data_IF_154930285840
#
_entry.id   IF_154930285840
#
_cell.length_a   1.000
_cell.length_b   1.000
_cell.length_c   1.000
_cell.angle_alpha   90.00
_cell.angle_beta   90.00
_cell.angle_gamma   90.00
#
_symmetry.space_group_name_H-M   'P 1'
#
loop_
_entity.id
_entity.type
_entity.pdbx_description
1 polymer ?
#
# COMPACT_ATOMS: atom_id res chain seq x y z
N UNK A 1 29.44 16.02 0.65
CA UNK A 1 28.33 15.71 1.73
C UNK A 1 28.23 16.78 2.94
N UNK A 2 26.95 17.50 3.13
CA UNK A 2 26.84 18.25 4.09
C UNK A 2 26.59 17.84 5.41
N UNK A 3 28.39 18.20 5.99
CA UNK A 3 28.45 17.50 7.23
C UNK A 3 27.55 18.14 7.95
N UNK A 4 27.09 19.42 8.36
CA UNK A 4 26.53 20.30 9.38
C UNK A 4 24.96 19.76 8.97
N UNK A 5 24.73 19.57 8.07
CA UNK A 5 23.14 18.68 8.06
C UNK A 5 23.55 17.02 9.04
N UNK A 6 23.94 16.46 8.46
CA UNK A 6 24.43 15.20 8.91
C UNK A 6 24.52 14.92 10.49
N UNK A 7 25.53 16.27 10.89
CA UNK A 7 25.01 16.21 12.00
C UNK A 7 23.96 16.64 12.99
N UNK A 8 23.42 17.61 12.40
CA UNK A 8 22.00 18.32 13.15
C UNK A 8 21.52 16.63 12.77
N UNK A 9 20.86 16.34 11.98
CA UNK A 9 20.10 14.92 11.64
C UNK A 9 20.38 13.93 12.91
N UNK A 10 21.88 13.84 12.89
CA UNK A 10 22.31 12.90 14.24
C UNK A 10 22.05 13.11 15.70
N UNK A 11 21.88 14.12 16.07
CA UNK A 11 21.27 15.03 17.16
C UNK A 11 19.61 14.74 17.23
N UNK A 12 19.23 14.93 16.19
CA UNK A 12 17.44 15.33 16.25
C UNK A 12 17.31 13.98 16.69
N UNK A 13 17.94 12.99 16.01
CA UNK A 13 17.57 11.23 15.74
C UNK A 13 17.76 10.57 17.79
N UNK A 14 19.14 11.26 18.36
CA UNK A 14 19.19 11.02 19.52
C UNK A 14 17.83 11.56 20.24
N UNK A 15 17.77 12.87 20.34
CA UNK A 15 16.41 13.51 21.06
C UNK A 15 15.22 12.67 21.09
N UNK A 16 15.01 12.49 19.33
CA UNK A 16 13.79 11.28 19.15
C UNK A 16 13.71 9.65 20.33
N UNK A 17 15.06 9.30 20.34
CA UNK A 17 15.07 7.98 21.01
C UNK A 17 14.91 8.36 22.46
N UNK A 18 15.77 9.37 22.89
CA UNK A 18 15.70 9.98 24.14
C UNK A 18 14.42 10.28 24.99
N UNK A 19 13.27 10.56 23.98
CA UNK A 19 12.24 10.64 24.05
C UNK A 19 11.09 10.08 23.44
N UNK A 20 11.48 8.67 23.79
CA UNK A 20 10.61 7.64 23.20
C UNK A 20 9.69 7.52 22.01
N UNK A 21 10.62 8.45 21.03
CA UNK A 21 9.33 8.64 20.06
C UNK A 21 9.71 7.80 18.81
N UNK A 22 10.99 7.43 18.82
CA UNK A 22 12.02 6.53 17.84
C UNK A 22 10.72 4.96 17.65
N UNK A 23 9.91 5.22 16.20
CA UNK A 23 9.23 4.30 16.20
C UNK A 23 10.44 3.26 15.05
N UNK A 24 10.24 1.88 15.81
CA UNK A 24 11.30 0.96 14.91
C UNK A 24 10.06 0.13 14.28
N UNK A 25 10.66 -0.72 12.96
CA UNK A 25 9.43 -1.46 12.31
C UNK A 25 9.76 -2.56 12.92
N UNK A 26 8.86 -3.39 12.92
CA UNK A 26 8.72 -5.17 13.33
C UNK A 26 8.42 -5.84 11.50
N UNK A 27 9.13 -6.66 11.32
CA UNK A 27 9.33 -7.56 10.23
C UNK A 27 8.34 -8.58 10.67
N UNK A 28 7.12 -8.02 9.49
CA UNK A 28 5.86 -9.40 9.29
C UNK A 28 6.96 -10.71 8.40
N UNK A 29 7.06 -11.89 8.16
CA UNK A 29 7.23 -12.71 7.62
C UNK A 29 6.49 -13.67 6.76
N UNK A 30 4.48 -13.54 7.59
CA UNK A 30 3.81 -14.34 6.58
C UNK A 30 3.33 -13.43 5.78
N UNK A 31 1.51 -13.58 4.95
CA UNK A 31 0.81 -13.25 4.74
C UNK A 31 0.01 -11.92 5.47
N UNK A 32 -0.91 -11.25 5.17
CA UNK A 32 -1.72 -10.16 5.95
C UNK A 32 -2.86 -10.86 6.68
N UNK A 33 -3.31 -11.35 7.81
CA UNK A 33 -4.19 -12.20 8.26
C UNK A 33 -4.62 -11.59 9.84
N UNK A 34 -5.68 -12.27 10.18
CA UNK A 34 -5.98 -12.42 11.94
C UNK A 34 -4.48 -12.85 12.90
N UNK A 35 -3.74 -13.92 12.05
CA UNK A 35 -2.83 -14.54 12.62
C UNK A 35 -1.58 -13.85 11.54
N UNK A 36 -0.38 -13.61 12.28
CA UNK A 36 0.86 -13.19 11.31
C UNK A 36 1.91 -13.70 12.02
N UNK A 37 3.09 -13.58 11.52
CA UNK A 37 4.45 -14.16 12.12
C UNK A 37 5.17 -12.36 12.16
N UNK A 38 5.28 -12.36 13.23
CA UNK A 38 6.29 -10.97 13.68
C UNK A 38 7.57 -11.85 14.70
N UNK A 39 8.79 -11.03 13.64
CA UNK A 39 10.22 -11.65 14.21
C UNK A 39 10.35 -13.16 14.55
N UNK A 40 9.69 -14.06 13.95
CA UNK A 40 9.08 -15.26 14.27
C UNK A 40 8.52 -15.87 15.37
N UNK A 41 7.93 -14.93 15.60
CA UNK A 41 6.44 -15.37 16.31
C UNK A 41 5.43 -15.40 16.23
N UNK A 42 4.15 -16.44 16.05
CA UNK A 42 3.21 -16.17 15.30
C UNK A 42 2.29 -15.75 16.81
N UNK A 43 1.51 -14.21 16.16
CA UNK A 43 0.96 -13.12 17.12
C UNK A 43 -0.68 -12.94 16.38
N UNK A 44 -1.45 -12.48 17.09
CA UNK A 44 -2.58 -11.77 16.57
C UNK A 44 -2.71 -10.56 16.27
N UNK A 45 -2.82 -10.08 15.18
CA UNK A 45 -3.00 -8.86 14.40
C UNK A 45 -3.85 -7.89 14.84
N UNK A 46 -4.13 -6.89 15.38
CA UNK A 46 -4.72 -6.39 16.33
C UNK A 46 -5.07 -4.28 15.34
N UNK A 47 -3.78 -4.67 14.34
CA UNK A 47 -3.70 -2.85 14.21
C UNK A 47 -3.44 -2.72 12.80
N UNK A 48 -4.18 -3.42 11.96
CA UNK A 48 -4.12 -3.73 10.82
C UNK A 48 -5.36 -2.94 9.83
N UNK A 49 -5.36 -2.39 9.16
CA UNK A 49 -6.50 -2.02 7.76
C UNK A 49 -7.32 -3.01 7.08
N UNK A 50 -7.08 -3.98 7.86
CA UNK A 50 -7.76 -4.98 7.05
C UNK A 50 -9.27 -5.69 7.38
N UNK A 51 -9.93 -4.62 7.55
CA UNK A 51 -11.47 -4.69 7.99
C UNK A 51 -12.16 -5.96 7.37
N UNK A 52 -12.07 -6.06 6.36
CA UNK A 52 -12.69 -7.34 5.61
C UNK A 52 -11.98 -8.48 5.47
N UNK A 53 -10.47 -8.16 5.98
CA UNK A 53 -9.75 -10.07 5.64
C UNK A 53 -9.74 -9.92 4.23
N UNK A 54 -9.72 -8.63 3.34
CA UNK A 54 -9.14 -9.39 1.59
C UNK A 54 -8.14 -9.10 1.33
N UNK A 55 -6.93 -8.74 2.07
CA UNK A 55 -5.58 -8.49 1.96
C UNK A 55 -5.06 -9.25 1.29
N UNK A 56 -5.20 -10.49 1.70
CA UNK A 56 -4.66 -11.97 1.14
C UNK A 56 -5.46 -13.14 0.95
N UNK A 57 -7.05 -12.50 0.45
CA UNK A 57 -7.89 -13.34 -0.21
C UNK A 57 -7.66 -14.18 -0.76
N UNK A 58 -8.01 -15.13 -1.16
CA UNK A 58 -7.23 -16.01 -2.54
C UNK A 58 -8.14 -15.67 -3.86
N UNK A 59 -9.70 -14.67 -3.69
CA UNK A 59 -9.94 -14.50 -4.89
C UNK A 59 -9.41 -13.35 -5.32
N UNK A 60 -8.79 -12.42 -4.69
CA UNK A 60 -7.97 -11.06 -4.91
C UNK A 60 -6.63 -11.52 -5.26
N UNK A 61 -5.81 -12.30 -4.84
CA UNK A 61 -4.60 -13.02 -5.28
C UNK A 61 -4.54 -13.89 -6.58
N UNK A 62 -5.92 -14.53 -7.03
CA UNK A 62 -5.83 -14.80 -8.54
C UNK A 62 -6.34 -13.97 -8.91
N UNK A 63 -7.54 -13.29 -9.04
CA UNK A 63 -7.41 -11.59 -10.26
C UNK A 63 -6.51 -10.75 -10.40
N UNK A 64 -5.22 -10.22 -9.59
CA UNK A 64 -3.95 -10.35 -9.63
C UNK A 64 -3.06 -10.73 -10.55
N UNK A 65 -2.63 -12.14 -10.55
CA UNK A 65 -2.68 -13.28 -11.60
C UNK A 65 -2.63 -12.91 -12.61
N UNK A 66 -4.03 -12.91 -13.09
CA UNK A 66 -5.15 -12.79 -13.86
C UNK A 66 -4.53 -11.42 -14.83
N UNK A 67 -4.71 -10.49 -13.91
CA UNK A 67 -4.81 -8.69 -14.02
C UNK A 67 -2.82 -8.89 -15.04
N UNK A 68 -1.98 -9.56 -14.04
CA UNK A 68 -0.46 -9.28 -14.57
C UNK A 68 -0.93 -9.86 -16.11
N UNK A 69 -1.03 -11.92 -16.32
CA UNK A 69 -0.61 -12.19 -17.39
C UNK A 69 -1.40 -11.64 -18.65
N UNK A 70 -2.54 -10.56 -18.84
CA UNK A 70 -3.34 -10.19 -19.86
C UNK A 70 -2.75 -8.87 -19.88
N UNK A 71 -2.75 -7.84 -19.13
CA UNK A 71 -2.32 -6.54 -18.92
C UNK A 71 -0.84 -5.85 -18.54
N UNK A 72 0.03 -7.14 -18.14
CA UNK A 72 1.17 -6.60 -17.86
C UNK A 72 1.53 -6.12 -16.33
N UNK A 73 2.69 -5.89 -15.97
CA UNK A 73 3.26 -5.28 -14.74
C UNK A 73 2.95 -4.11 -14.55
N UNK A 74 3.41 -3.52 -15.14
CA UNK A 74 3.18 -1.69 -15.07
C UNK A 74 3.17 -1.13 -16.45
N UNK A 75 2.56 0.01 -16.61
CA UNK A 75 2.25 1.07 -17.75
C UNK A 75 3.06 1.60 -17.75
N UNK A 76 4.23 2.21 -16.99
CA UNK A 76 5.24 3.12 -17.53
C UNK A 76 5.09 4.35 -18.23
N UNK A 77 3.88 4.75 -17.78
CA UNK A 77 3.06 6.25 -18.30
C UNK A 77 2.31 6.62 -17.35
N UNK A 78 1.81 7.90 -17.91
CA UNK A 78 0.50 8.88 -17.35
C UNK A 78 -0.71 8.37 -17.62
N UNK A 79 -1.94 8.38 -18.02
CA UNK A 79 -2.98 8.05 -18.00
C UNK A 79 -3.43 8.31 -19.50
N UNK A 80 -3.23 9.74 -19.93
CA UNK A 80 -3.50 10.53 -20.95
C UNK A 80 -2.36 10.00 -21.51
N UNK A 81 -1.10 9.42 -21.59
CA UNK A 81 -0.56 9.37 -22.81
C UNK A 81 -0.25 7.92 -23.36
N UNK A 82 -0.08 6.82 -22.56
CA UNK A 82 -0.18 5.57 -22.74
C UNK A 82 -0.42 5.14 -21.29
N UNK A 83 -0.90 5.57 -20.33
CA UNK A 83 -0.64 4.90 -19.23
C UNK A 83 -2.43 4.35 -18.96
N UNK A 84 -3.37 4.16 -19.88
CA UNK A 84 -4.73 3.88 -19.87
C UNK A 84 -5.16 2.36 -20.31
N UNK A 85 -5.60 1.45 -19.20
CA UNK A 85 -5.87 0.12 -20.11
C UNK A 85 -7.34 0.33 -20.01
N UNK A 86 -7.95 -0.73 -20.66
CA UNK A 86 -9.66 -1.47 -20.36
C UNK A 86 -9.78 -1.13 -19.00
N UNK A 87 -9.19 -2.13 -17.99
CA UNK A 87 -9.29 -1.94 -16.83
C UNK A 87 -9.04 -0.93 -15.78
N UNK A 88 -8.65 0.05 -16.11
CA UNK A 88 -8.48 1.55 -15.34
C UNK A 88 -10.01 2.17 -15.44
N UNK A 89 -10.71 1.76 -16.80
CA UNK A 89 -12.08 2.40 -17.32
C UNK A 89 -12.96 1.39 -16.11
N UNK A 90 -13.08 0.17 -16.85
CA UNK A 90 -14.19 -0.67 -15.66
C UNK A 90 -14.10 -0.35 -14.13
N UNK A 91 -12.34 -0.54 -13.70
CA UNK A 91 -13.05 -0.23 -12.43
C UNK A 91 -13.35 1.34 -11.58
N UNK A 92 -13.00 2.42 -12.51
CA UNK A 92 -13.67 3.72 -12.30
C UNK A 92 -15.21 3.72 -12.82
N UNK A 93 -16.04 2.79 -13.36
CA UNK A 93 -17.37 2.75 -13.53
C UNK A 93 -18.09 2.09 -12.26
N UNK A 94 -17.42 0.92 -12.48
CA UNK A 94 -17.44 -0.29 -10.92
C UNK A 94 -17.84 0.78 -9.93
N UNK A 95 -16.74 1.39 -9.55
CA UNK A 95 -16.49 2.69 -8.46
C UNK A 95 -17.58 3.32 -8.52
N UNK A 96 -17.63 4.17 -9.41
CA UNK A 96 -19.14 5.14 -9.52
C UNK A 96 -20.78 4.28 -9.30
N UNK A 97 -20.83 3.12 -9.81
CA UNK A 97 -21.63 2.24 -9.61
C UNK A 97 -22.03 2.15 -7.99
N UNK A 98 -20.73 1.82 -7.13
CA UNK A 98 -20.78 1.36 -5.81
C UNK A 98 -21.42 2.73 -5.12
N UNK A 99 -20.19 3.48 -5.29
CA UNK A 99 -20.67 4.68 -4.66
C UNK A 99 -21.81 5.72 -4.75
N UNK A 100 -22.64 5.68 -5.92
CA UNK A 100 -23.67 6.24 -6.52
C UNK A 100 -23.16 7.65 -6.87
N UNK A 101 -22.32 7.42 -7.48
CA UNK A 101 -21.68 9.15 -8.31
C UNK A 101 -22.10 8.85 -9.51
N UNK A 102 -21.60 10.06 -10.29
CA UNK A 102 -21.73 10.21 -11.56
C UNK A 102 -20.23 9.63 -12.48
N UNK A 103 -19.37 9.48 -12.04
CA UNK A 103 -17.95 9.01 -12.58
C UNK A 103 -16.55 9.05 -11.21
N UNK A 104 -16.02 8.38 -11.80
CA UNK A 104 -14.47 8.02 -11.07
C UNK A 104 -13.67 8.42 -10.86
N UNK A 105 -12.27 8.69 -11.10
CA UNK A 105 -11.00 9.02 -11.23
C UNK A 105 -9.87 8.22 -10.39
N UNK A 106 -8.74 7.55 -11.40
CA UNK A 106 -7.91 6.79 -10.22
C UNK A 106 -6.59 7.77 -10.10
N UNK A 107 -6.32 7.20 -8.38
CA UNK A 107 -5.18 7.82 -8.56
C UNK A 107 -4.09 6.74 -7.81
N UNK A 108 -2.73 7.04 -7.33
CA UNK A 108 -1.99 5.36 -7.27
C UNK A 108 -2.35 5.57 -5.84
N UNK A 109 -2.40 6.53 -4.84
CA UNK A 109 -3.02 6.41 -3.18
C UNK A 109 -4.04 7.88 -2.98
N UNK A 110 -4.62 7.54 -1.77
CA UNK A 110 -5.99 8.87 -1.63
C UNK A 110 -5.10 9.67 -1.06
N UNK A 111 -3.88 9.51 -0.72
CA UNK A 111 -3.39 11.11 0.16
C UNK A 111 -3.01 11.92 -1.58
N UNK A 112 -2.92 11.72 -3.34
CA UNK A 112 -2.89 12.37 -4.14
C UNK A 112 -4.07 12.94 -4.98
N UNK A 113 -4.83 11.94 -4.22
CA UNK A 113 -6.38 12.15 -4.41
C UNK A 113 -7.48 13.22 -3.89
#
# INVERSE_FOLDING_TARGET
MNEQFVARIATELKEIEAAGLLKRERIITSEQGPEITVNGKQVLNFCANNYLGLSSHPKVIEAAHKAIDTHGYGMSSVRFICGTQDIHKELEQKIAQFLGTEDTILYAAAFDA
#
